data_IF_048335898313
#
_entry.id   IF_048335898313
#
_cell.length_a   1.000
_cell.length_b   1.000
_cell.length_c   1.000
_cell.angle_alpha   90.00
_cell.angle_beta   90.00
_cell.angle_gamma   90.00
#
_symmetry.space_group_name_H-M   'P 1'
#
loop_
_entity.id
_entity.type
_entity.pdbx_description
1 polymer ?
#
# COMPACT_ATOMS: atom_id res chain seq x y z
N UNK A 1 43.72 -3.14 31.52
CA UNK A 1 42.21 -3.45 31.55
C UNK A 1 41.83 -4.40 30.57
N UNK A 2 41.52 -5.82 31.16
CA UNK A 2 40.64 -6.41 30.46
C UNK A 2 39.32 -5.64 30.00
N UNK A 3 39.05 -5.22 28.77
CA UNK A 3 37.89 -4.85 28.45
C UNK A 3 36.97 -5.86 28.84
N UNK A 4 36.07 -6.00 29.70
CA UNK A 4 34.71 -6.67 29.61
C UNK A 4 34.16 -6.55 28.61
N UNK A 5 33.36 -7.74 28.00
CA UNK A 5 32.36 -8.30 27.37
C UNK A 5 31.97 -7.20 26.15
N UNK A 6 32.88 -7.44 25.10
CA UNK A 6 32.39 -7.05 23.89
C UNK A 6 31.88 -5.96 23.25
N UNK A 7 32.18 -5.31 22.43
CA UNK A 7 32.40 -3.51 21.66
C UNK A 7 33.29 -3.91 20.44
N UNK A 8 32.90 -3.99 19.26
CA UNK A 8 33.57 -4.33 18.02
C UNK A 8 34.05 -2.89 17.20
N UNK A 9 32.79 -2.34 17.22
CA UNK A 9 33.07 -1.10 16.61
C UNK A 9 33.87 0.13 17.04
N UNK A 10 34.27 0.00 18.59
CA UNK A 10 34.51 0.66 19.29
C UNK A 10 33.69 2.48 19.70
N UNK A 11 32.64 2.06 19.62
CA UNK A 11 31.23 2.85 19.61
C UNK A 11 31.19 3.03 21.21
N UNK A 12 31.54 2.27 21.98
CA UNK A 12 31.41 2.13 23.27
C UNK A 12 30.25 2.03 23.93
N UNK A 13 29.64 1.35 23.41
CA UNK A 13 28.00 0.65 23.84
C UNK A 13 28.68 -0.88 23.97
N UNK A 14 27.65 -1.66 24.74
CA UNK A 14 27.54 -3.42 24.66
C UNK A 14 27.28 -4.10 23.82
N UNK A 15 27.39 -4.87 23.28
CA UNK A 15 26.27 -5.51 22.10
C UNK A 15 25.74 -6.06 23.01
N UNK A 16 24.30 -6.51 23.54
CA UNK A 16 23.58 -7.28 24.15
C UNK A 16 23.01 -8.28 23.19
N UNK A 17 23.10 -9.64 23.96
CA UNK A 17 22.44 -10.65 23.07
C UNK A 17 20.80 -10.38 22.48
N UNK A 18 20.30 -9.59 22.60
CA UNK A 18 18.90 -9.30 21.63
C UNK A 18 18.41 -8.15 21.50
N UNK A 19 19.62 -6.91 20.91
CA UNK A 19 18.62 -5.57 20.79
C UNK A 19 18.69 -4.89 19.78
N UNK A 20 18.13 -4.30 18.84
CA UNK A 20 18.59 -3.84 17.71
C UNK A 20 19.43 -2.68 17.75
N UNK A 21 20.48 -2.62 17.85
CA UNK A 21 21.90 -1.63 17.46
C UNK A 21 22.22 -1.36 16.69
N UNK A 22 23.15 -0.22 16.54
CA UNK A 22 23.38 0.15 14.94
C UNK A 22 24.35 -1.23 14.24
N UNK A 23 24.59 -2.21 14.50
CA UNK A 23 24.79 -3.21 13.85
C UNK A 23 23.15 -4.34 13.17
N UNK A 24 22.65 -3.74 14.01
CA UNK A 24 21.53 -4.65 13.39
C UNK A 24 20.66 -3.53 12.74
N UNK A 25 20.53 -2.00 12.87
CA UNK A 25 20.23 -1.06 12.10
C UNK A 25 20.99 -0.72 11.13
N UNK A 26 21.93 -1.81 10.92
CA UNK A 26 22.63 -1.90 9.70
C UNK A 26 23.47 -1.26 8.97
N UNK A 27 24.73 -1.72 8.77
CA UNK A 27 25.55 -1.51 7.56
C UNK A 27 25.97 -3.02 6.76
N UNK A 28 25.28 -3.56 6.54
CA UNK A 28 25.40 -4.76 5.45
C UNK A 28 25.64 -6.44 6.65
N UNK A 29 24.50 -7.28 6.81
CA UNK A 29 24.55 -8.74 6.85
C UNK A 29 23.02 -9.04 6.76
N UNK A 30 22.93 -9.91 6.30
CA UNK A 30 21.61 -11.07 5.72
C UNK A 30 20.46 -11.14 6.17
N UNK A 31 19.89 -9.86 7.14
CA UNK A 31 18.33 -10.67 7.17
C UNK A 31 17.68 -9.47 8.12
N UNK A 32 17.97 -8.12 8.08
CA UNK A 32 17.39 -6.94 8.58
C UNK A 32 16.52 -6.21 7.40
N UNK A 33 15.34 -6.34 7.52
CA UNK A 33 14.21 -4.93 7.30
C UNK A 33 15.20 -3.53 7.31
N UNK A 34 15.75 -2.90 6.29
CA UNK A 34 16.05 -1.71 6.68
C UNK A 34 14.72 -0.60 6.25
N UNK A 35 14.06 -0.10 7.21
CA UNK A 35 12.80 0.91 6.90
C UNK A 35 13.88 2.59 6.16
N UNK A 36 13.51 2.78 4.95
CA UNK A 36 13.99 3.82 4.68
C UNK A 36 13.77 5.27 5.91
N UNK A 37 14.73 6.35 6.12
CA UNK A 37 14.50 6.91 6.64
C UNK A 37 13.51 8.55 6.12
N UNK A 38 12.66 8.33 4.97
CA UNK A 38 11.81 9.15 4.73
C UNK A 38 10.46 8.54 4.21
N UNK A 39 10.08 7.50 5.37
CA UNK A 39 9.24 6.95 5.49
C UNK A 39 8.36 8.27 6.14
N UNK A 40 6.82 7.90 5.91
CA UNK A 40 5.21 8.99 6.18
C UNK A 40 4.36 8.14 6.61
N UNK A 41 3.68 8.89 6.93
CA UNK A 41 2.59 8.13 7.87
C UNK A 41 1.25 7.94 6.34
N UNK A 42 1.13 6.47 6.74
CA UNK A 42 0.17 5.66 6.06
C UNK A 42 0.79 5.07 4.72
N UNK A 43 2.14 5.61 4.53
CA UNK A 43 2.68 4.39 3.66
C UNK A 43 2.89 3.01 4.25
N UNK A 44 2.56 1.91 3.03
CA UNK A 44 2.37 0.61 3.20
C UNK A 44 3.71 0.10 2.34
N UNK A 45 4.53 -1.19 2.95
CA UNK A 45 5.12 -2.12 2.66
C UNK A 45 4.64 -3.35 2.00
N UNK A 46 4.86 -3.69 0.68
CA UNK A 46 4.58 -5.21 0.12
C UNK A 46 5.97 -5.59 -0.12
N UNK A 47 5.09 -6.95 -0.76
CA UNK A 47 6.70 -7.65 -1.50
C UNK A 47 6.62 -7.59 -2.58
N UNK A 48 7.22 -7.28 -3.92
CA UNK A 48 7.29 -7.25 -5.44
C UNK A 48 7.43 -8.73 -5.84
N UNK A 49 7.08 -8.39 -7.42
CA UNK A 49 7.40 -9.69 -8.02
C UNK A 49 8.90 -10.21 -8.17
N UNK A 50 9.70 -9.52 -7.22
CA UNK A 50 11.51 -10.05 -7.06
C UNK A 50 11.53 -10.00 -5.76
N UNK A 51 10.32 -10.42 -4.71
CA UNK A 51 10.40 -10.76 -3.07
C UNK A 51 11.26 -9.15 -2.67
N UNK A 52 11.61 -8.28 -3.40
CA UNK A 52 11.93 -7.06 -2.69
C UNK A 52 10.77 -6.70 -1.67
N UNK A 53 11.02 -6.07 -0.44
CA UNK A 53 10.14 -5.38 0.39
C UNK A 53 10.75 -4.27 -0.57
N UNK A 54 9.21 -3.12 -1.03
CA UNK A 54 9.20 -2.08 -1.75
C UNK A 54 8.02 -1.31 -0.54
N UNK A 55 8.32 0.21 -0.68
CA UNK A 55 7.08 1.14 -0.25
C UNK A 55 5.94 1.68 -1.59
N UNK A 56 5.24 1.51 -0.99
CA UNK A 56 3.36 1.83 -1.72
C UNK A 56 3.60 3.19 -0.57
N UNK A 57 3.31 4.60 -1.58
CA UNK A 57 3.65 5.78 -0.69
C UNK A 57 1.74 6.13 -0.07
N UNK A 58 1.75 6.44 1.01
CA UNK A 58 0.11 6.97 1.06
C UNK A 58 -0.68 7.39 0.11
N UNK A 59 -1.73 6.50 -0.18
CA UNK A 59 -2.82 6.86 -0.88
C UNK A 59 -3.51 8.58 -0.72
N UNK A 60 -4.04 9.15 -1.29
CA UNK A 60 -5.29 9.92 -1.15
C UNK A 60 -6.58 9.75 -0.61
N UNK A 61 -7.02 10.69 0.13
CA UNK A 61 -8.38 10.50 0.90
C UNK A 61 -9.39 9.73 -0.27
N UNK A 62 -9.90 8.70 0.43
CA UNK A 62 -11.20 8.13 -0.24
C UNK A 62 -10.72 7.23 -1.40
N UNK A 63 -9.43 6.91 -1.23
CA UNK A 63 -9.09 5.13 -2.22
C UNK A 63 -9.01 4.45 -1.30
N UNK A 64 -8.88 3.08 -1.95
CA UNK A 64 -8.87 2.28 -1.30
C UNK A 64 -7.39 1.12 -1.93
N UNK A 65 -7.11 -0.04 -1.09
CA UNK A 65 -5.95 -0.97 -1.69
C UNK A 65 -6.43 -2.05 -2.38
N UNK A 66 -5.50 -1.94 -3.59
CA UNK A 66 -6.69 -2.89 -4.71
C UNK A 66 -5.55 -4.30 -5.13
N UNK A 67 -5.91 -5.06 -4.97
CA UNK A 67 -5.23 -6.81 -5.61
C UNK A 67 -4.94 -6.46 -7.14
N UNK A 68 -4.31 -6.90 -7.75
CA UNK A 68 -3.94 -7.19 -9.10
C UNK A 68 -4.19 -8.78 -9.59
N UNK A 69 -4.03 -10.01 -8.82
CA UNK A 69 -4.32 -10.84 -8.61
C UNK A 69 -2.55 -11.47 -8.64
N UNK A 70 -2.38 -12.78 -9.12
CA UNK A 70 -1.38 -13.55 -8.42
C UNK A 70 -0.16 -12.69 -9.03
N UNK A 71 0.92 -12.14 -8.03
CA UNK A 71 2.49 -12.15 -9.01
C UNK A 71 2.34 -10.56 -9.34
N UNK A 72 1.11 -9.93 -9.23
CA UNK A 72 0.83 -8.45 -9.63
C UNK A 72 0.93 -7.45 -7.81
N UNK A 73 1.68 -6.02 -8.31
CA UNK A 73 1.76 -5.44 -6.88
C UNK A 73 0.62 -4.66 -6.85
N UNK A 74 0.02 -4.37 -5.36
CA UNK A 74 -0.78 -4.18 -4.93
C UNK A 74 -1.19 -2.05 -5.20
N UNK A 75 -2.30 -1.65 -5.71
CA UNK A 75 -2.16 -0.66 -5.53
C UNK A 75 -3.41 0.10 -5.11
N UNK A 76 -3.53 1.52 -4.73
CA UNK A 76 -4.37 2.40 -4.41
C UNK A 76 -5.52 2.74 -5.95
N UNK A 77 -6.05 2.41 -5.77
CA UNK A 77 -7.83 2.63 -6.44
C UNK A 77 -8.71 3.71 -5.95
N UNK A 78 -9.32 4.65 -7.10
CA UNK A 78 -10.18 5.22 -6.73
C UNK A 78 -11.54 3.94 -6.53
N UNK A 79 -12.35 4.71 -5.95
CA UNK A 79 -13.79 3.51 -5.54
C UNK A 79 -14.45 3.51 -6.98
N UNK A 80 -14.85 3.18 -7.78
CA UNK A 80 -15.38 3.45 -9.16
C UNK A 80 -16.69 4.70 -9.04
N UNK A 81 -16.97 5.40 -9.66
CA UNK A 81 -18.08 6.24 -9.37
C UNK A 81 -19.30 6.11 -9.49
N UNK A 82 -19.51 6.18 -8.30
CA UNK A 82 -20.88 5.34 -7.59
C UNK A 82 -22.36 5.42 -8.96
N UNK A 83 -22.99 4.90 -9.13
CA UNK A 83 -24.50 4.71 -9.88
C UNK A 83 -24.94 5.97 -9.78
N UNK A 84 -24.68 6.15 -11.67
CA UNK A 84 -25.18 7.51 -12.35
C UNK A 84 -26.51 7.27 -12.18
N UNK A 85 -27.48 8.49 -11.40
CA UNK A 85 -28.80 8.18 -12.10
C UNK A 85 -29.09 8.86 -13.23
N UNK A 86 -29.60 8.24 -14.02
CA UNK A 86 -30.09 8.69 -15.84
C UNK A 86 -31.64 8.39 -16.01
N UNK A 87 -32.61 9.65 -15.79
CA UNK A 87 -34.03 9.70 -16.36
C UNK A 87 -33.95 9.76 -17.20
N UNK A 88 -35.12 8.74 -18.58
CA UNK A 88 -34.88 8.54 -19.82
C UNK A 88 -36.36 8.65 -20.04
N UNK A 89 -36.93 8.78 -21.16
CA UNK A 89 -38.41 8.87 -21.59
C UNK A 89 -38.65 8.27 -22.88
N UNK A 90 -37.71 7.31 -23.11
CA UNK A 90 -37.68 6.38 -24.10
C UNK A 90 -36.97 5.30 -24.07
N UNK A 91 -36.72 4.19 -25.39
CA UNK A 91 -36.03 3.53 -25.18
C UNK A 91 -34.68 3.67 -24.80
N UNK A 92 -33.89 2.93 -23.83
CA UNK A 92 -32.34 3.10 -23.13
C UNK A 92 -31.64 2.14 -22.80
N UNK A 93 -30.37 1.75 -23.75
CA UNK A 93 -29.71 0.89 -22.88
C UNK A 93 -28.68 1.60 -22.28
N UNK A 94 -28.50 0.59 -21.31
CA UNK A 94 -27.61 1.18 -19.91
C UNK A 94 -26.11 1.00 -20.09
N UNK A 95 -25.42 1.96 -19.35
CA UNK A 95 -23.87 1.45 -19.14
C UNK A 95 -24.05 0.96 -18.24
N UNK A 96 -22.67 0.40 -17.70
CA UNK A 96 -21.97 -0.41 -16.35
C UNK A 96 -21.88 0.97 -15.43
N UNK A 97 -22.58 0.65 -14.48
CA UNK A 97 -22.83 1.88 -13.51
C UNK A 97 -24.10 2.53 -13.66
N UNK A 98 -24.78 2.80 -14.50
CA UNK A 98 -26.25 3.49 -14.78
C UNK A 98 -27.06 2.99 -13.82
N UNK A 99 -28.06 3.58 -13.08
CA UNK A 99 -28.96 3.54 -12.58
C UNK A 99 -30.23 4.43 -13.58
N UNK A 100 -30.96 3.82 -14.39
CA UNK A 100 -32.23 4.03 -15.38
C UNK A 100 -33.51 4.43 -14.56
N UNK A 101 -34.19 5.38 -14.27
CA UNK A 101 -35.53 5.48 -14.24
C UNK A 101 -36.22 6.20 -15.12
N UNK A 102 -36.66 4.88 -15.64
CA UNK A 102 -37.88 5.22 -16.82
C UNK A 102 -39.01 6.10 -17.06
N UNK A 103 -39.45 7.10 -16.98
CA UNK A 103 -40.62 7.43 -17.24
C UNK A 103 -41.52 7.37 -18.78
N UNK A 104 -42.64 6.81 -18.40
CA UNK A 104 -43.06 5.94 -19.71
C UNK A 104 -44.15 7.26 -20.10
N UNK A 105 -44.39 8.80 -19.36
CA UNK A 105 -45.18 9.38 -19.25
C UNK A 105 -45.16 10.40 -21.15
N UNK A 106 -43.97 9.69 -21.99
CA UNK A 106 -43.86 10.36 -22.96
C UNK A 106 -43.98 9.64 -24.33
N UNK A 107 -43.98 8.34 -24.47
CA UNK A 107 -44.25 7.42 -25.76
C UNK A 107 -44.64 5.81 -25.35
N UNK A 108 -45.30 4.92 -26.43
CA UNK A 108 -45.46 3.69 -26.06
C UNK A 108 -44.04 2.75 -26.38
N UNK A 109 -44.68 1.78 -25.24
CA UNK A 109 -43.79 0.46 -24.88
C UNK A 109 -43.55 0.09 -26.22
#
# INVERSE_FOLDING_TARGET
MTKPTYDANEDNLVDDSDKVDGADAGVAAGNVFKIPSDIAQGDIFYVDASGNIVRLPAGTAGQFLQTQGAGANPQWASPPSGWSVKSVSANYTAADGEIVLVDASGGAV
#
